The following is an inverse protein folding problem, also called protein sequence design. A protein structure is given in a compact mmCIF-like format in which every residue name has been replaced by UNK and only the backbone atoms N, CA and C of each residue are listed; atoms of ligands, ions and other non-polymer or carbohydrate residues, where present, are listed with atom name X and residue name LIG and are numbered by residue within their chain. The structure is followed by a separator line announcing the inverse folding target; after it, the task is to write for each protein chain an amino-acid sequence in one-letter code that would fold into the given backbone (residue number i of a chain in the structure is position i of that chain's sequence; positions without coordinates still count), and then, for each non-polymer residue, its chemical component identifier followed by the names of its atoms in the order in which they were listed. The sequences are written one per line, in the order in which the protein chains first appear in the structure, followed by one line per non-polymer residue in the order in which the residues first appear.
data_IF_554793050299
#
_entry.id   IF_554793050299
#
_cell.length_a   1.000
_cell.length_b   1.000
_cell.length_c   1.000
_cell.angle_alpha   90.00
_cell.angle_beta   90.00
_cell.angle_gamma   90.00
#
_symmetry.space_group_name_H-M   'P 1'
#
loop_
_entity.id
_entity.type
_entity.pdbx_description
1 polymer ?
#
# COMPACT_ATOMS: atom_id res chain seq x y z
N UNK A 1 -32.34 17.32 6.48
CA UNK A 1 -31.05 16.34 5.73
C UNK A 1 -31.36 15.14 6.07
N UNK A 2 -32.25 14.02 5.65
CA UNK A 2 -32.30 12.18 6.12
C UNK A 2 -30.78 11.97 6.54
N UNK A 3 -30.45 12.04 7.35
CA UNK A 3 -29.03 11.19 7.86
C UNK A 3 -28.59 10.07 7.66
N UNK A 4 -30.29 9.17 7.27
CA UNK A 4 -29.22 8.35 6.78
C UNK A 4 -29.61 7.30 5.33
N UNK A 5 -29.10 8.77 4.36
CA UNK A 5 -28.69 8.80 3.21
C UNK A 5 -27.57 8.71 2.83
N UNK A 6 -27.38 7.62 1.90
CA UNK A 6 -26.03 7.32 1.28
C UNK A 6 -26.34 6.57 -0.25
N UNK A 7 -25.28 7.16 -1.37
CA UNK A 7 -24.73 6.54 -2.17
C UNK A 7 -24.15 5.56 -2.68
N UNK A 8 -22.83 5.32 -1.29
CA UNK A 8 -21.98 4.36 -1.62
C UNK A 8 -21.84 4.02 -0.28
N UNK A 9 -21.02 3.16 -0.15
CA UNK A 9 -20.41 2.63 0.63
C UNK A 9 -18.47 2.40 0.88
N UNK A 10 -17.57 3.16 1.21
CA UNK A 10 -16.39 2.61 1.71
C UNK A 10 -16.03 1.85 2.28
N UNK A 11 -15.66 0.23 2.19
CA UNK A 11 -14.84 -0.60 3.26
C UNK A 11 -14.07 -0.84 3.61
N UNK A 12 -13.70 -0.05 4.25
CA UNK A 12 -11.84 0.06 4.41
C UNK A 12 -11.93 -1.94 5.33
N UNK A 13 -10.66 -2.48 4.72
CA UNK A 13 -10.30 -3.76 4.83
C UNK A 13 -8.90 -4.35 5.83
N UNK A 14 -8.64 -4.82 6.67
CA UNK A 14 -7.39 -5.52 7.23
C UNK A 14 -7.47 -4.18 8.65
N UNK A 15 -8.44 -4.49 9.61
CA UNK A 15 -7.90 -3.92 10.70
C UNK A 15 -6.75 -4.00 11.32
N UNK A 16 -5.90 -5.26 10.64
CA UNK A 16 -4.37 -5.10 11.71
C UNK A 16 -3.63 -4.54 10.76
N UNK A 17 -3.61 -4.07 10.06
CA UNK A 17 -2.89 -2.98 9.13
C UNK A 17 -2.69 -2.04 10.47
N UNK A 18 -1.19 -1.53 9.99
CA UNK A 18 -0.66 -0.53 11.28
C UNK A 18 -1.19 0.79 10.51
N UNK A 19 -1.73 1.30 9.32
CA UNK A 19 -2.36 2.05 8.79
C UNK A 19 -4.14 1.89 9.01
N UNK A 20 -4.12 1.02 9.44
CA UNK A 20 -5.99 1.17 9.71
C UNK A 20 -6.69 2.36 10.49
N UNK A 21 -6.09 3.14 11.28
CA UNK A 21 -6.38 3.86 12.12
C UNK A 21 -6.48 5.31 11.68
N UNK A 22 -5.11 5.27 10.78
CA UNK A 22 -4.84 6.60 10.30
C UNK A 22 -5.48 6.48 8.74
N UNK A 23 -6.19 5.85 8.42
CA UNK A 23 -6.99 5.62 7.08
C UNK A 23 -8.13 6.12 7.26
N UNK A 24 -9.10 5.58 8.55
CA UNK A 24 -9.87 5.68 9.35
C UNK A 24 -10.36 7.36 9.85
N UNK A 25 -9.31 7.90 9.96
CA UNK A 25 -8.80 9.25 10.78
C UNK A 25 -9.04 10.20 9.14
N UNK A 26 -8.28 10.01 8.11
CA UNK A 26 -8.00 10.51 6.79
C UNK A 26 -9.59 10.51 6.00
N UNK A 27 -10.10 9.61 6.14
CA UNK A 27 -11.75 10.11 5.67
C UNK A 27 -12.58 10.72 6.64
N UNK A 28 -12.18 10.61 7.97
CA UNK A 28 -13.10 11.91 8.59
C UNK A 28 -12.87 13.11 8.26
N UNK A 29 -11.41 13.18 8.34
CA UNK A 29 -11.38 14.67 8.08
C UNK A 29 -11.06 15.30 6.41
N UNK A 30 -10.82 14.44 5.59
CA UNK A 30 -11.29 14.79 4.17
C UNK A 30 -12.85 15.20 3.76
N UNK A 31 -13.48 14.14 4.38
CA UNK A 31 -15.28 14.74 4.66
C UNK A 31 -15.51 15.56 5.18
N UNK A 32 -15.27 16.43 6.69
CA UNK A 32 -14.96 17.51 7.07
C UNK A 32 -14.32 18.48 6.31
N UNK A 33 -13.19 18.55 5.87
CA UNK A 33 -12.75 19.37 5.28
C UNK A 33 -13.54 20.20 3.93
N UNK A 34 -14.61 19.09 3.06
CA UNK A 34 -14.89 19.30 1.60
C UNK A 34 -16.25 20.13 1.74
N UNK A 35 -16.41 20.97 2.85
CA UNK A 35 -17.45 22.17 2.88
C UNK A 35 -18.87 22.47 2.60
N UNK A 36 -18.84 21.29 1.75
CA UNK A 36 -19.92 20.96 0.69
C UNK A 36 -21.15 20.53 1.97
N UNK A 37 -22.27 21.05 1.43
CA UNK A 37 -23.24 20.31 2.14
C UNK A 37 -23.92 18.97 1.87
N UNK A 38 -23.83 18.65 0.48
CA UNK A 38 -24.19 17.51 -0.05
C UNK A 38 -23.08 16.38 0.31
N UNK A 39 -21.89 16.68 0.75
CA UNK A 39 -20.84 15.53 1.30
C UNK A 39 -20.59 14.80 2.47
N UNK A 40 -21.62 14.15 3.07
CA UNK A 40 -20.92 13.53 4.64
C UNK A 40 -20.95 12.15 4.93
N UNK A 41 -21.09 11.83 5.62
CA UNK A 41 -20.71 10.33 6.39
C UNK A 41 -22.36 10.22 6.65
N UNK A 42 -22.75 9.48 6.40
CA UNK A 42 -24.35 8.91 7.19
C UNK A 42 -23.88 8.35 8.37
N UNK A 43 -23.40 7.11 8.64
CA UNK A 43 -22.37 6.14 9.46
C UNK A 43 -21.68 5.64 9.18
N UNK A 44 -20.41 4.98 10.48
CA UNK A 44 -19.53 4.06 10.22
C UNK A 44 -19.87 3.17 11.03
N UNK A 45 -19.62 1.72 10.40
CA UNK A 45 -20.12 0.64 11.01
C UNK A 45 -18.91 -0.65 10.74
N UNK A 46 -18.22 -0.73 12.46
CA UNK A 46 -17.29 -1.84 12.24
C UNK A 46 -17.82 -3.07 11.96
N UNK A 47 -16.95 -3.55 11.19
CA UNK A 47 -17.32 -4.93 10.74
C UNK A 47 -16.35 -5.92 11.10
N UNK A 48 -16.39 -7.49 10.91
CA UNK A 48 -15.13 -8.46 10.75
C UNK A 48 -14.12 -8.10 10.09
N UNK A 49 -13.24 -7.65 10.60
CA UNK A 49 -11.66 -7.46 9.82
C UNK A 49 -11.74 -6.23 9.34
N UNK A 50 -12.21 -5.13 9.65
CA UNK A 50 -12.43 -3.66 8.88
C UNK A 50 -13.58 -3.11 9.30
N UNK A 51 -13.89 -1.88 8.73
CA UNK A 51 -15.06 -1.09 8.97
C UNK A 51 -16.02 -0.56 7.79
N UNK A 52 -17.22 0.20 7.53
CA UNK A 52 -17.86 0.26 6.47
C UNK A 52 -18.60 1.69 6.89
N UNK A 53 -17.72 2.98 5.84
CA UNK A 53 -17.99 3.68 5.67
C UNK A 53 -19.04 4.38 4.68
N UNK A 54 -20.29 4.84 5.65
CA UNK A 54 -21.85 5.14 4.72
C UNK A 54 -21.48 6.52 4.25
N UNK A 55 -21.23 6.85 2.39
CA UNK A 55 -20.75 8.15 2.41
C UNK A 55 -22.37 8.31 1.35
N UNK A 56 -22.68 9.90 1.35
CA UNK A 56 -23.79 10.77 0.89
C UNK A 56 -23.39 10.85 -1.07
N UNK A 57 -22.07 10.78 -1.04
CA UNK A 57 -21.47 11.21 -3.05
C UNK A 57 -20.72 9.69 -3.21
N UNK A 58 -21.02 9.12 -4.31
CA UNK A 58 -20.46 7.96 -4.90
C UNK A 58 -18.80 9.07 -5.64
N UNK A 59 -19.04 9.77 -6.23
CA UNK A 59 -17.79 10.36 -7.19
C UNK A 59 -16.49 10.71 -5.46
N UNK A 60 -17.55 11.28 -4.54
CA UNK A 60 -16.48 11.32 -3.52
C UNK A 60 -15.89 9.92 -2.99
N UNK A 61 -16.63 8.89 -2.44
CA UNK A 61 -16.53 7.93 -2.35
C UNK A 61 -15.30 7.29 -3.35
N UNK A 62 -15.58 7.20 -4.30
CA UNK A 62 -14.38 6.71 -5.67
C UNK A 62 -13.40 7.49 -4.73
N UNK A 63 -12.93 8.76 -5.05
CA UNK A 63 -11.85 9.60 -4.83
C UNK A 63 -11.36 9.32 -3.74
N UNK A 64 -11.71 9.12 -2.49
CA UNK A 64 -10.93 8.46 -0.97
C UNK A 64 -10.60 7.28 -1.44
N UNK A 65 -11.38 6.52 -2.34
CA UNK A 65 -10.44 4.65 -2.41
C UNK A 65 -9.78 4.92 -2.99
N UNK A 66 -8.84 5.92 -4.11
CA UNK A 66 -8.12 6.18 -4.57
C UNK A 66 -6.95 6.93 -3.75
N UNK A 67 -7.17 7.75 -3.15
CA UNK A 67 -6.11 8.61 -2.28
C UNK A 67 -5.48 7.62 -0.82
N UNK A 68 -6.85 6.84 -0.65
CA UNK A 68 -5.71 5.61 0.55
C UNK A 68 -5.54 4.92 -0.23
N UNK A 69 -5.87 4.19 -1.04
CA UNK A 69 -4.99 3.35 -2.37
C UNK A 69 -3.47 4.23 -2.46
N UNK A 70 -3.50 5.38 -2.95
CA UNK A 70 -1.77 6.03 -3.31
C UNK A 70 -1.11 6.31 -1.71
N UNK A 71 -1.95 6.83 -0.67
CA UNK A 71 -1.40 6.82 0.21
C UNK A 71 -0.56 5.61 0.89
N UNK A 72 -1.18 4.75 1.34
CA UNK A 72 -1.17 3.40 1.94
C UNK A 72 -1.27 1.92 1.07
N UNK A 73 -1.17 2.30 -0.31
CA UNK A 73 -0.91 1.22 -1.14
C UNK A 73 -2.26 0.03 -0.95
N UNK A 74 -2.12 -1.14 -0.91
CA UNK A 74 -2.90 -2.21 -0.43
C UNK A 74 -3.52 -2.14 -2.33
N UNK A 75 -5.32 -2.56 -2.16
CA UNK A 75 -6.08 -3.23 -3.14
C UNK A 75 -6.67 -2.13 -3.15
N UNK A 76 -7.84 -1.59 -4.07
CA UNK A 76 -8.59 -1.01 -4.94
C UNK A 76 -9.70 -1.52 -5.41
N UNK A 77 -10.82 -1.48 -4.95
CA UNK A 77 -11.83 -2.11 -5.68
C UNK A 77 -13.31 -1.53 -5.63
N UNK A 78 -13.77 -1.07 -6.93
CA UNK A 78 -14.92 -0.13 -7.34
C UNK A 78 -15.76 -1.69 -7.92
N UNK A 79 -17.43 -1.16 -7.30
CA UNK A 79 -18.11 -2.05 -7.49
C UNK A 79 -19.80 -1.53 -7.77
N UNK A 80 -20.81 -1.19 -8.56
CA UNK A 80 -21.63 -1.10 -8.78
C UNK A 80 -22.76 -1.66 -8.54
N UNK A 81 -23.77 -1.29 -7.44
CA UNK A 81 -24.47 -2.06 -6.98
C UNK A 81 -25.96 -1.77 -7.73
N UNK A 82 -27.24 -2.19 -8.31
CA UNK A 82 -28.45 -1.68 -8.81
C UNK A 82 -29.32 -1.84 -7.00
N UNK A 83 -29.55 0.19 -6.77
CA UNK A 83 -30.28 -0.03 -5.88
C UNK A 83 -31.73 0.47 -5.74
N UNK A 84 -32.31 0.94 -6.99
CA UNK A 84 -33.34 1.14 -7.53
C UNK A 84 -33.86 1.36 -9.09
N UNK A 85 -34.77 1.47 -9.43
CA UNK A 85 -35.38 1.72 -10.78
C UNK A 85 -36.56 3.22 -10.47
N UNK A 86 -36.24 4.52 -10.99
CA UNK A 86 -37.22 5.61 -10.51
C UNK A 86 -38.16 5.19 -11.41
N UNK A 87 -39.30 5.03 -10.86
CA UNK A 87 -40.62 5.31 -11.49
C UNK A 87 -40.73 6.29 -12.55
N UNK A 88 -40.73 7.41 -12.62
CA UNK A 88 -40.93 8.66 -13.56
C UNK A 88 -40.15 8.33 -14.88
N UNK A 89 -38.51 8.27 -14.27
CA UNK A 89 -37.80 8.08 -15.66
C UNK A 89 -37.41 6.98 -16.28
N UNK A 90 -37.76 6.15 -15.75
CA UNK A 90 -37.13 4.49 -16.31
C UNK A 90 -36.20 4.15 -15.79
N UNK A 91 -34.99 5.23 -15.21
CA UNK A 91 -33.52 5.25 -15.19
C UNK A 91 -33.28 4.33 -13.89
N UNK A 92 -32.55 3.36 -13.90
CA UNK A 92 -32.46 2.31 -12.71
C UNK A 92 -30.78 3.89 -11.81
N UNK A 93 -31.10 3.90 -10.42
CA UNK A 93 -30.30 4.03 -9.45
C UNK A 93 -29.33 3.18 -8.86
N UNK A 94 -28.35 3.15 -9.11
CA UNK A 94 -27.24 1.95 -8.30
C UNK A 94 -26.65 3.01 -7.44
N UNK A 95 -25.90 2.52 -6.67
CA UNK A 95 -25.28 2.66 -5.26
C UNK A 95 -23.37 2.34 -5.69
N UNK A 96 -22.49 2.71 -5.14
CA UNK A 96 -21.09 2.21 -5.20
C UNK A 96 -20.82 1.66 -4.02
N UNK A 97 -20.05 0.49 -4.25
CA UNK A 97 -19.25 -0.29 -2.99
C UNK A 97 -17.63 0.52 -3.38
N UNK A 98 -16.79 1.19 -2.80
CA UNK A 98 -16.09 0.95 -2.68
C UNK A 98 -14.86 0.12 -1.73
N UNK A 99 -14.34 -0.94 -2.40
CA UNK A 99 -12.95 -1.62 -1.18
C UNK A 99 -11.86 -1.25 -1.23
N UNK A 100 -11.39 -0.65 0.28
CA UNK A 100 -10.13 -0.25 0.38
C UNK A 100 -9.48 -2.09 1.21
N UNK A 101 -8.30 -2.14 0.49
CA UNK A 101 -7.89 -3.14 1.85
C UNK A 101 -6.85 -2.66 1.43
N UNK A 102 -5.91 -2.86 2.92
CA UNK A 102 -4.87 -1.94 3.85
C UNK A 102 -4.26 -3.09 3.32
N UNK A 103 -2.44 -2.88 3.41
CA UNK A 103 -1.24 -4.06 3.41
C UNK A 103 -1.31 -4.02 4.62
N UNK A 104 -0.31 -4.96 4.92
CA UNK A 104 0.50 -5.60 6.29
C UNK A 104 1.51 -5.09 5.51
N UNK A 105 2.37 -5.01 4.46
CA UNK A 105 3.50 -4.63 4.49
C UNK A 105 3.72 -3.43 3.47
N UNK A 106 4.75 -2.71 3.85
CA UNK A 106 4.38 -1.54 2.76
C UNK A 106 4.92 -1.88 1.23
N UNK A 107 4.99 -0.61 0.20
CA UNK A 107 5.57 -1.52 -0.89
C UNK A 107 7.31 -0.41 -0.77
N UNK A 108 8.06 -1.21 -0.75
CA UNK A 108 9.68 -1.31 -0.83
C UNK A 108 9.93 -1.93 0.01
N UNK A 109 9.28 -2.24 1.23
CA UNK A 109 9.94 -3.26 2.50
C UNK A 109 10.25 -4.34 2.26
N UNK A 110 11.71 -4.92 2.84
CA UNK A 110 11.97 -6.32 1.89
C UNK A 110 11.45 -6.99 3.47
N UNK A 111 11.50 -7.96 3.12
CA UNK A 111 11.01 -9.05 3.55
C UNK A 111 11.37 -10.54 3.55
N UNK A 112 11.45 -11.41 4.68
CA UNK A 112 12.02 -12.99 4.61
C UNK A 112 10.72 -13.66 4.05
N UNK A 113 11.08 -14.57 3.46
CA UNK A 113 9.81 -15.69 3.23
C UNK A 113 10.63 -16.68 2.63
N UNK A 114 10.98 -17.61 3.43
CA UNK A 114 12.11 -19.15 3.78
C UNK A 114 13.60 -18.66 3.84
N UNK A 115 14.08 -18.79 2.45
CA UNK A 115 15.15 -18.77 2.14
C UNK A 115 15.38 -17.37 1.13
N UNK A 116 13.89 -16.74 0.89
CA UNK A 116 13.92 -15.64 -0.15
C UNK A 116 13.77 -14.57 0.57
N UNK A 117 14.94 -13.58 0.32
CA UNK A 117 15.09 -11.94 0.68
C UNK A 117 14.22 -10.98 -0.31
N UNK A 118 13.26 -10.37 -0.19
CA UNK A 118 12.30 -10.14 -1.28
C UNK A 118 11.71 -8.53 -0.74
N UNK A 119 12.15 -7.58 -1.76
CA UNK A 119 11.94 -6.28 -1.73
C UNK A 119 10.58 -6.12 -2.74
N UNK A 120 9.49 -5.91 -1.84
CA UNK A 120 8.22 -5.98 -1.99
C UNK A 120 7.83 -4.62 -2.90
N UNK A 121 7.55 -4.78 -4.25
CA UNK A 121 6.74 -3.89 -5.20
C UNK A 121 5.51 -3.84 -5.60
N UNK A 122 4.75 -4.81 -4.97
CA UNK A 122 2.89 -4.71 -6.21
C UNK A 122 2.04 -4.93 -4.63
N UNK A 123 1.33 -4.62 -4.47
CA UNK A 123 -0.17 -6.00 -3.85
C UNK A 123 -0.91 -5.73 -5.25
N UNK A 124 -1.78 -7.66 -4.89
CA UNK A 124 -2.72 -7.71 -5.35
C UNK A 124 -3.52 -8.96 -5.17
N UNK A 125 -4.75 -8.49 -4.95
CA UNK A 125 -5.71 -9.46 -3.79
C UNK A 125 -5.02 -10.54 -2.50
N UNK A 126 -4.36 -9.56 -1.57
CA UNK A 126 -3.99 -10.68 -0.83
C UNK A 126 -2.22 -11.12 -1.11
N UNK A 127 -2.10 -10.95 -2.15
CA UNK A 127 -0.53 -11.32 -2.45
C UNK A 127 0.69 -10.00 -3.10
N UNK A 128 1.88 -10.10 -2.26
CA UNK A 128 2.39 -9.71 -2.42
C UNK A 128 3.42 -9.67 -3.79
N UNK A 129 3.31 -8.87 -4.67
CA UNK A 129 4.79 -8.99 -5.81
C UNK A 129 5.97 -8.44 -5.55
N UNK A 130 7.18 -8.99 -5.88
CA UNK A 130 8.54 -8.58 -5.34
C UNK A 130 9.57 -8.65 -5.79
N UNK A 131 10.64 -8.64 -6.08
CA UNK A 131 12.15 -8.88 -6.49
C UNK A 131 12.68 -9.61 -5.45
N UNK A 132 13.10 -11.04 -5.22
CA UNK A 132 14.05 -11.78 -5.13
C UNK A 132 15.50 -11.37 -4.93
N UNK A 133 16.13 -10.36 -3.43
CA UNK A 133 17.31 -10.04 -3.99
C UNK A 133 18.74 -10.35 -4.47
N UNK A 134 18.45 -11.27 -3.71
CA UNK A 134 19.59 -12.78 -4.11
C UNK A 134 19.89 -12.83 -5.39
N UNK A 135 18.65 -13.50 -6.05
CA UNK A 135 18.70 -14.01 -7.33
C UNK A 135 17.88 -13.04 -8.52
N UNK A 136 17.63 -11.92 -8.55
CA UNK A 136 17.06 -10.91 -8.99
C UNK A 136 15.94 -11.04 -9.74
N UNK A 137 15.10 -12.47 -9.48
CA UNK A 137 13.63 -13.16 -10.40
C UNK A 137 12.39 -12.00 -8.90
N UNK A 138 11.61 -11.98 -10.45
CA UNK A 138 10.65 -11.75 -9.57
C UNK A 138 9.81 -12.54 -8.58
N UNK A 139 8.96 -12.25 -7.57
CA UNK A 139 8.42 -13.71 -7.25
C UNK A 139 7.38 -13.10 -6.55
N UNK A 140 5.98 -14.06 -6.37
CA UNK A 140 4.61 -13.79 -5.64
C UNK A 140 4.52 -14.48 -4.51
N UNK A 141 4.42 -13.50 -3.00
CA UNK A 141 4.37 -14.43 -1.84
C UNK A 141 2.93 -13.55 -1.33
N UNK A 142 2.36 -14.66 -0.42
CA UNK A 142 1.07 -14.47 0.31
C UNK A 142 1.66 -13.35 1.29
N UNK A 143 0.10 -12.01 1.44
CA UNK A 143 0.51 -11.65 2.42
C UNK A 143 -0.44 -11.80 3.61
N UNK A 144 -0.09 -12.92 4.62
CA UNK A 144 -0.89 -13.06 5.82
C UNK A 144 -0.22 -12.55 7.04
N UNK A 145 0.22 -11.60 6.95
CA UNK A 145 0.95 -10.91 8.21
C UNK A 145 1.89 -11.73 9.07
N UNK A 146 2.25 -12.25 8.58
CA UNK A 146 3.67 -13.19 9.36
C UNK A 146 4.87 -13.17 8.24
N UNK A 147 4.84 -12.58 7.66
CA UNK A 147 6.44 -12.40 7.25
C UNK A 147 7.44 -11.87 7.76
N UNK A 148 8.37 -11.85 8.11
CA UNK A 148 9.50 -11.13 9.12
C UNK A 148 9.89 -10.08 7.74
N UNK A 149 10.05 -8.97 8.89
CA UNK A 149 10.25 -8.03 8.08
C UNK A 149 11.76 -7.35 8.35
N UNK A 150 12.74 -7.32 7.74
CA UNK A 150 14.06 -7.02 7.34
C UNK A 150 14.37 -5.63 7.30
N UNK A 151 13.48 -4.72 6.82
CA UNK A 151 13.83 -3.19 6.77
C UNK A 151 12.88 -2.56 5.88
N UNK A 152 13.33 -1.16 5.65
CA UNK A 152 12.90 -0.37 4.64
C UNK A 152 11.34 0.21 5.05
N UNK A 153 10.54 1.12 4.43
CA UNK A 153 10.86 1.52 2.59
C UNK A 153 11.54 2.35 2.48
N UNK A 154 12.37 3.17 3.78
CA UNK A 154 13.95 3.98 3.65
C UNK A 154 14.74 3.61 3.11
N UNK A 155 15.54 3.29 2.29
CA UNK A 155 16.93 3.06 2.02
C UNK A 155 18.37 3.83 1.90
N UNK A 156 18.80 3.41 2.41
CA UNK A 156 20.58 4.09 2.03
C UNK A 156 20.50 4.37 0.49
N UNK A 157 21.46 5.50 0.58
CA UNK A 157 22.17 6.36 -0.83
C UNK A 157 23.69 5.89 -0.15
N UNK A 158 24.15 4.92 -1.33
CA UNK A 158 25.78 4.46 -0.54
C UNK A 158 26.40 5.30 -2.17
N UNK A 159 27.97 5.09 -2.23
CA UNK A 159 28.53 6.39 -2.74
C UNK A 159 29.56 4.53 -3.15
N UNK A 160 29.84 4.20 -4.72
CA UNK A 160 30.42 3.07 -5.04
C UNK A 160 31.79 3.50 -4.94
N UNK A 161 32.55 2.64 -4.62
CA UNK A 161 34.17 2.95 -4.11
C UNK A 161 35.09 1.81 -5.27
N UNK A 162 34.64 0.68 -5.28
CA UNK A 162 35.06 0.19 -6.56
C UNK A 162 34.13 -0.79 -7.15
N UNK A 163 34.64 -1.12 -8.54
CA UNK A 163 33.71 -1.97 -9.12
C UNK A 163 34.46 -3.44 -9.53
N UNK A 164 35.45 -3.38 -9.26
CA UNK A 164 36.38 -5.09 -9.44
C UNK A 164 37.50 -5.37 -8.80
N UNK A 165 37.01 -6.59 -8.16
CA UNK A 165 36.68 -7.65 -8.73
C UNK A 165 34.73 -7.86 -7.95
N UNK A 166 34.45 -7.23 -7.25
CA UNK A 166 33.05 -7.01 -6.75
C UNK A 166 32.76 -5.23 -6.73
N UNK A 167 31.24 -5.46 -6.61
CA UNK A 167 31.22 -3.81 -6.37
C UNK A 167 30.88 -3.73 -5.00
N UNK A 168 32.06 -2.57 -4.30
CA UNK A 168 31.94 -2.16 -3.05
C UNK A 168 31.50 -0.76 -3.15
N UNK A 169 30.48 -0.79 -1.68
CA UNK A 169 30.08 0.65 -1.21
C UNK A 169 30.71 1.31 0.40
N UNK A 170 30.40 2.59 0.30
CA UNK A 170 30.98 3.28 1.97
C UNK A 170 29.38 2.82 2.19
N UNK A 171 30.20 1.61 3.59
CA UNK A 171 28.50 1.60 4.28
C UNK A 171 28.01 2.77 4.99
N UNK A 172 26.88 3.03 4.79
CA UNK A 172 26.15 4.51 5.36
C UNK A 172 26.51 4.88 6.57
N UNK A 173 26.05 3.81 7.81
CA UNK A 173 26.34 4.16 9.06
C UNK A 173 27.80 4.45 9.72
N UNK A 174 28.48 2.73 8.91
CA UNK A 174 29.73 2.28 9.35
C UNK A 174 31.35 3.21 9.25
N UNK A 175 30.46 3.57 8.09
CA UNK A 175 32.00 4.50 6.77
C UNK A 175 32.71 3.53 5.97
N UNK A 176 32.65 2.23 6.66
CA UNK A 176 33.31 1.28 6.16
C UNK A 176 33.20 0.53 4.82
N UNK A 177 34.51 -0.07 4.01
CA UNK A 177 33.84 -0.40 2.80
C UNK A 177 33.15 -2.17 3.02
N UNK A 178 32.11 -2.02 1.80
CA UNK A 178 31.31 -3.45 2.13
C UNK A 178 31.13 -3.67 0.72
N UNK A 179 31.07 -4.72 0.79
CA UNK A 179 30.69 -5.59 -1.20
C UNK A 179 29.27 -5.76 -0.73
N UNK A 180 29.06 -5.37 -1.78
CA UNK A 180 27.28 -5.28 -2.49
C UNK A 180 26.77 -7.11 -2.85
N UNK A 181 25.77 -7.35 -2.31
CA UNK A 181 25.59 -9.18 -2.99
C UNK A 181 25.10 -9.86 -4.06
N UNK A 182 24.28 -8.61 -4.43
CA UNK A 182 23.13 -8.61 -5.39
C UNK A 182 23.79 -7.15 -6.64
N UNK A 183 25.41 -6.63 -7.03
CA UNK A 183 25.05 -6.08 -7.77
C UNK A 183 25.18 -5.80 -9.33
N UNK A 184 24.04 -5.37 -9.35
CA UNK A 184 23.68 -5.13 -11.18
C UNK A 184 25.32 -4.39 -11.94
N UNK A 185 25.39 -5.27 -13.17
CA UNK A 185 26.67 -4.47 -13.86
C UNK A 185 26.62 -3.54 -14.27
N UNK A 186 25.23 -2.66 -14.13
CA UNK A 186 25.54 -0.90 -14.87
C UNK A 186 26.29 -0.28 -13.66
N UNK A 187 27.42 0.42 -13.99
CA UNK A 187 28.17 1.13 -13.51
C UNK A 187 27.18 2.31 -13.14
N UNK A 188 27.51 2.74 -12.09
CA UNK A 188 26.22 3.64 -11.06
C UNK A 188 27.52 4.28 -9.91
N UNK A 189 27.67 5.41 -9.71
CA UNK A 189 28.39 5.84 -8.96
C UNK A 189 27.79 6.29 -7.86
N UNK A 190 26.06 6.03 -7.56
CA UNK A 190 25.57 6.18 -6.52
C UNK A 190 24.45 5.09 -6.52
N UNK A 191 23.98 4.26 -5.59
CA UNK A 191 23.06 3.19 -5.61
C UNK A 191 22.49 3.15 -4.36
N UNK A 192 21.22 2.72 -4.50
CA UNK A 192 20.20 2.53 -3.17
C UNK A 192 20.27 1.21 -2.66
N UNK A 193 20.89 0.97 -1.06
CA UNK A 193 21.09 -0.23 -0.92
C UNK A 193 20.12 -0.27 0.35
N UNK A 194 19.91 -1.54 1.04
CA UNK A 194 19.24 -2.12 1.94
C UNK A 194 20.59 -2.87 3.09
N UNK A 195 20.73 -2.58 4.34
CA UNK A 195 22.04 -3.40 4.91
C UNK A 195 20.68 -4.52 5.61
N UNK A 196 21.30 -5.58 5.83
CA UNK A 196 20.33 -6.81 6.20
C UNK A 196 21.58 -7.79 6.49
N UNK A 197 21.48 -7.80 8.07
CA UNK A 197 22.44 -8.54 8.43
C UNK A 197 23.51 -8.38 8.52
N UNK A 198 24.19 -7.26 8.24
CA UNK A 198 25.29 -6.27 8.05
C UNK A 198 26.09 -6.43 6.59
N UNK A 199 25.13 -7.45 5.77
CA UNK A 199 24.85 -7.60 4.52
C UNK A 199 24.60 -6.46 3.37
N UNK A 200 25.29 -5.82 2.65
CA UNK A 200 24.67 -4.62 1.58
C UNK A 200 23.98 -5.72 0.31
N UNK A 201 22.54 -5.13 0.14
CA UNK A 201 21.99 -5.39 -1.08
C UNK A 201 21.68 -4.12 -1.65
N UNK A 202 21.76 -4.02 -3.27
CA UNK A 202 21.34 -2.60 -4.09
C UNK A 202 19.53 -3.28 -4.04
N UNK A 203 18.91 -2.36 -4.29
CA UNK A 203 17.58 -2.37 -4.04
C UNK A 203 17.00 -1.15 -5.86
N UNK A 204 16.24 -1.29 -6.08
CA UNK A 204 15.32 -0.97 -7.06
C UNK A 204 14.72 0.22 -6.56
#
# INVERSE_FOLDING_TARGET
MNRQYYEAILQLRNEKSKHFNDALEFICKETAERQRQDIFISKVEKVKGGADVYLSSKKFAKDLGSKIHERYGGELGLSPRLFSRNRQTSKEVYRLNVLARLPYIDIGTCVRSGKNIVQIKGYNKGRLTGTNLVTGKSITIIDDGKLEILGGPVFHTAVVTKYKPHVEIIHPETFQSVAVQNAKSTIKKKIKVMIIDGLAYEVS
#
